data_IF_975039345962
#
_entry.id   IF_975039345962
#
_cell.length_a   1.000
_cell.length_b   1.000
_cell.length_c   1.000
_cell.angle_alpha   90.00
_cell.angle_beta   90.00
_cell.angle_gamma   90.00
#
_symmetry.space_group_name_H-M   'P 1'
#
loop_
_entity.id
_entity.type
_entity.pdbx_description
1 polymer ?
#
# COMPACT_ATOMS: atom_id res chain seq x y z
N UNK A 1 -0.73 12.28 -5.03
CA UNK A 1 -1.40 11.41 -4.54
C UNK A 1 -1.00 9.91 -4.99
N UNK A 2 -1.11 9.31 -4.52
CA UNK A 2 -0.77 7.50 -5.21
C UNK A 2 -2.47 7.43 -5.49
N UNK A 3 -2.89 7.48 -6.86
CA UNK A 3 -4.59 7.08 -6.94
C UNK A 3 -4.55 5.64 -6.44
N UNK A 4 -4.01 4.97 -6.73
CA UNK A 4 -3.94 3.55 -6.81
C UNK A 4 -4.98 2.73 -5.64
N UNK A 5 -4.89 3.11 -4.95
CA UNK A 5 -5.33 2.89 -3.59
C UNK A 5 -6.96 3.27 -3.33
N UNK A 6 -7.51 3.81 -4.59
CA UNK A 6 -9.09 5.01 -4.48
C UNK A 6 -9.52 3.78 -5.66
N UNK A 7 -8.44 3.90 -7.12
CA UNK A 7 -9.02 2.90 -7.82
C UNK A 7 -9.45 2.03 -7.82
N UNK A 8 -8.11 1.20 -7.71
CA UNK A 8 -8.22 -0.13 -7.82
C UNK A 8 -7.72 -1.40 -6.40
N UNK A 9 -8.29 -1.97 -6.48
CA UNK A 9 -8.23 -3.19 -4.99
C UNK A 9 -7.37 -4.46 -5.86
N UNK A 10 -6.02 -5.14 -4.91
CA UNK A 10 -5.86 -6.34 -5.43
C UNK A 10 -6.03 -7.46 -4.59
N UNK A 11 -5.94 -8.08 -4.65
CA UNK A 11 -6.11 -9.38 -4.19
C UNK A 11 -6.02 -10.73 -4.59
N UNK A 12 -5.34 -12.02 -3.74
CA UNK A 12 -5.12 -11.75 -2.38
C UNK A 12 -3.60 -10.92 -2.34
N UNK A 13 -3.54 -10.28 -1.11
CA UNK A 13 -2.70 -9.39 -1.13
C UNK A 13 -0.94 -10.10 -0.47
N UNK A 14 -1.22 -10.95 0.04
CA UNK A 14 -0.25 -11.67 0.52
C UNK A 14 -0.21 -13.25 -0.08
N UNK A 15 0.58 -13.85 -0.95
CA UNK A 15 1.11 -14.99 -1.22
C UNK A 15 1.93 -16.06 -0.93
N UNK A 16 2.13 -17.51 -0.94
CA UNK A 16 2.57 -18.05 -0.96
C UNK A 16 3.96 -17.79 -1.84
N UNK A 17 5.23 -18.17 -1.54
CA UNK A 17 6.38 -18.15 -2.13
C UNK A 17 6.49 -19.59 -3.14
N UNK A 18 6.71 -19.60 -4.59
CA UNK A 18 6.52 -20.65 -5.27
C UNK A 18 5.62 -21.36 -5.53
N UNK A 19 4.19 -20.66 -5.19
CA UNK A 19 3.00 -21.61 -5.33
C UNK A 19 1.77 -20.63 -6.36
N UNK A 20 1.55 -21.19 -7.29
CA UNK A 20 1.00 -20.66 -8.14
C UNK A 20 0.21 -19.96 -7.62
N UNK A 21 -0.36 -18.79 -7.72
CA UNK A 21 -1.62 -17.93 -7.10
C UNK A 21 -2.74 -17.24 -8.51
N UNK A 22 -3.88 -17.48 -7.96
CA UNK A 22 -4.49 -16.15 -9.10
C UNK A 22 -4.79 -15.45 -8.13
N UNK A 23 -4.67 -13.97 -9.03
CA UNK A 23 -4.84 -12.50 -8.78
C UNK A 23 -5.82 -11.91 -9.24
N UNK A 24 -6.32 -11.36 -8.51
CA UNK A 24 -7.63 -10.98 -9.09
C UNK A 24 -7.22 -8.48 -8.31
N UNK A 25 -7.53 -8.08 -10.12
CA UNK A 25 -7.59 -6.30 -9.53
C UNK A 25 -9.07 -6.44 -9.76
N UNK A 26 -9.36 -5.33 -8.82
CA UNK A 26 -11.25 -5.10 -9.37
C UNK A 26 -10.67 -3.49 -8.93
N UNK A 27 -11.73 -2.81 -10.04
CA UNK A 27 -12.23 -1.58 -9.82
C UNK A 27 -12.60 -1.27 -8.90
N UNK A 28 -12.73 -0.37 -8.01
CA UNK A 28 -13.10 0.16 -6.80
C UNK A 28 -14.41 1.12 -6.93
N UNK A 29 -14.55 2.24 -7.95
CA UNK A 29 -15.33 2.91 -8.77
C UNK A 29 -15.57 2.84 -10.12
N UNK A 30 -16.69 3.49 -10.00
CA UNK A 30 -17.34 3.49 -11.51
C UNK A 30 -15.77 4.25 -12.71
N UNK A 31 -15.83 5.07 -12.27
CA UNK A 31 -14.19 5.87 -12.77
C UNK A 31 -13.55 5.21 -12.98
N UNK A 32 -12.87 4.36 -12.80
CA UNK A 32 -11.55 3.26 -12.77
C UNK A 32 -12.04 1.55 -13.02
N UNK A 33 -13.39 1.56 -14.22
CA UNK A 33 -14.39 0.13 -14.31
C UNK A 33 -13.46 0.23 -15.74
N UNK A 34 -13.22 -0.99 -16.21
CA UNK A 34 -12.28 -0.97 -17.21
C UNK A 34 -13.46 -1.16 -18.50
N UNK A 35 -13.76 -0.55 -19.10
CA UNK A 35 -14.81 -0.28 -20.57
C UNK A 35 -14.08 -1.14 -21.56
N UNK A 36 -14.84 -1.55 -22.42
CA UNK A 36 -15.19 -2.55 -23.28
C UNK A 36 -14.07 -3.34 -23.69
N UNK A 37 -13.76 -4.17 -24.65
CA UNK A 37 -12.67 -5.26 -24.67
C UNK A 37 -11.29 -5.01 -24.81
N UNK A 38 -10.82 -3.96 -23.90
CA UNK A 38 -9.04 -3.71 -24.28
C UNK A 38 -8.73 -4.12 -22.96
N UNK A 39 -7.94 -5.11 -23.90
CA UNK A 39 -7.05 -5.55 -23.16
C UNK A 39 -5.98 -4.90 -22.50
N UNK A 40 -5.46 -5.29 -21.10
CA UNK A 40 -4.92 -4.41 -20.49
C UNK A 40 -3.60 -5.32 -20.08
N UNK A 41 -2.18 -4.54 -19.86
CA UNK A 41 -0.91 -5.14 -19.55
C UNK A 41 -0.62 -5.38 -18.34
N UNK A 42 -0.55 -6.22 -17.30
CA UNK A 42 -0.09 -6.26 -16.20
C UNK A 42 1.29 -6.57 -16.03
N UNK A 43 2.58 -5.64 -15.55
CA UNK A 43 3.47 -6.47 -15.66
C UNK A 43 4.09 -6.27 -13.75
N UNK A 44 4.44 -7.51 -14.06
CA UNK A 44 4.91 -7.70 -12.25
C UNK A 44 6.36 -7.40 -12.18
N UNK A 45 7.17 -6.91 -11.12
CA UNK A 45 8.48 -6.29 -10.70
C UNK A 45 8.57 -6.98 -9.44
N UNK A 46 9.99 -7.47 -8.87
CA UNK A 46 10.59 -7.41 -7.47
C UNK A 46 11.17 -5.83 -6.76
N UNK A 47 10.43 -5.89 -5.58
CA UNK A 47 11.00 -4.40 -4.97
C UNK A 47 11.81 -4.48 -4.44
N UNK A 48 12.66 -5.27 -4.15
CA UNK A 48 14.11 -5.45 -3.54
C UNK A 48 15.13 -5.25 -4.10
N UNK A 49 16.19 -5.12 -3.78
CA UNK A 49 17.83 -5.06 -4.74
C UNK A 49 17.61 -4.51 -5.68
N UNK A 50 17.05 -2.79 -5.58
CA UNK A 50 17.40 -1.62 -6.24
C UNK A 50 16.63 -2.16 -7.77
N UNK A 51 15.23 -2.29 -7.55
CA UNK A 51 14.42 -2.24 -8.54
C UNK A 51 13.68 -1.00 -8.82
N UNK A 52 14.38 -0.03 -7.85
CA UNK A 52 14.11 1.17 -8.00
C UNK A 52 14.86 2.28 -8.77
N UNK A 53 15.97 1.72 -8.31
CA UNK A 53 16.79 2.82 -9.11
C UNK A 53 17.63 3.00 -9.96
N UNK A 54 18.10 1.16 -10.75
CA UNK A 54 18.20 0.74 -12.08
C UNK A 54 16.83 -0.09 -13.03
N UNK A 55 16.73 0.30 -14.15
CA UNK A 55 16.04 -0.90 -14.26
C UNK A 55 16.06 -2.04 -14.33
N UNK A 56 15.29 -2.89 -13.55
CA UNK A 56 15.18 -4.12 -13.09
C UNK A 56 15.97 -5.38 -14.40
N UNK A 57 16.46 -5.78 -14.22
CA UNK A 57 17.00 -6.47 -14.74
C UNK A 57 15.96 -7.80 -15.50
N UNK A 58 16.10 -7.92 -16.71
CA UNK A 58 14.86 -8.28 -17.69
C UNK A 58 14.42 -9.49 -17.38
N UNK A 59 15.53 -10.86 -16.68
CA UNK A 59 14.96 -11.79 -16.25
C UNK A 59 14.38 -11.65 -15.05
N UNK A 60 13.30 -10.96 -14.05
CA UNK A 60 12.72 -10.98 -12.44
C UNK A 60 11.31 -10.04 -13.32
N UNK A 61 11.32 -9.63 -14.65
CA UNK A 61 10.35 -8.67 -14.95
C UNK A 61 9.26 -9.74 -16.08
N UNK A 62 7.78 -10.28 -15.31
CA UNK A 62 7.11 -10.63 -16.06
C UNK A 62 5.68 -10.08 -16.65
N UNK A 63 5.10 -10.20 -17.73
CA UNK A 63 4.40 -9.41 -18.28
C UNK A 63 2.99 -10.23 -18.50
N UNK A 64 2.24 -9.73 -18.42
CA UNK A 64 0.45 -10.47 -19.06
C UNK A 64 -0.42 -9.65 -19.57
N UNK A 65 -1.10 -10.07 -20.84
CA UNK A 65 -1.95 -9.51 -21.70
C UNK A 65 -3.30 -10.47 -20.81
N UNK A 66 -4.15 -9.53 -20.31
CA UNK A 66 -5.34 -9.62 -19.55
C UNK A 66 -6.83 -8.88 -20.00
N UNK A 67 -8.14 -9.58 -20.35
CA UNK A 67 -8.62 -9.16 -20.56
C UNK A 67 -10.32 -9.11 -19.72
N UNK A 68 -10.60 -8.28 -19.22
CA UNK A 68 -11.47 -7.93 -18.60
C UNK A 68 -12.87 -8.82 -18.29
N UNK A 69 -13.18 -9.55 -17.13
CA UNK A 69 -13.63 -10.42 -17.38
C UNK A 69 -15.48 -10.18 -17.26
N UNK A 70 -16.53 -10.85 -17.42
CA UNK A 70 -18.00 -10.21 -17.09
C UNK A 70 -18.28 -9.51 -15.73
N UNK A 71 -17.67 -10.26 -14.90
CA UNK A 71 -17.75 -9.02 -13.30
C UNK A 71 -17.34 -7.98 -13.14
N UNK A 72 -16.04 -7.62 -14.49
CA UNK A 72 -15.24 -6.33 -14.41
C UNK A 72 -14.33 -6.20 -13.68
N UNK A 73 -13.83 -7.52 -13.33
CA UNK A 73 -12.34 -7.81 -12.45
C UNK A 73 -11.31 -8.09 -13.80
N UNK A 74 -10.37 -8.16 -13.24
CA UNK A 74 -8.76 -9.11 -13.71
C UNK A 74 -8.59 -9.57 -13.59
N UNK A 75 -8.21 -11.05 -13.88
CA UNK A 75 -7.64 -11.98 -13.12
C UNK A 75 -6.53 -12.59 -14.23
N UNK A 76 -5.15 -13.27 -13.07
CA UNK A 76 -4.45 -13.53 -13.98
C UNK A 76 -3.83 -14.28 -13.07
N UNK A 77 -2.71 -15.31 -13.40
CA UNK A 77 -2.15 -16.11 -12.63
C UNK A 77 -0.80 -16.00 -12.56
N UNK A 78 0.10 -16.17 -11.11
CA UNK A 78 1.21 -15.97 -11.54
C UNK A 78 2.45 -16.86 -10.19
N UNK A 79 3.62 -17.07 -10.46
CA UNK A 79 4.04 -18.06 -9.53
C UNK A 79 5.61 -17.01 -9.05
N UNK A 80 5.45 -16.27 -7.70
CA UNK A 80 6.43 -15.47 -7.24
C UNK A 80 7.58 -16.34 -6.48
N UNK A 81 8.73 -16.02 -7.59
CA UNK A 81 9.95 -17.29 -7.02
C UNK A 81 10.52 -17.09 -5.93
N UNK A 82 10.85 -15.78 -5.64
CA UNK A 82 11.57 -15.65 -4.28
C UNK A 82 10.53 -14.58 -3.30
N UNK A 83 10.71 -14.41 -2.19
CA UNK A 83 10.04 -14.01 -0.92
C UNK A 83 10.44 -12.42 -0.87
N UNK A 84 9.33 -11.57 -0.99
CA UNK A 84 9.65 -10.10 -0.69
C UNK A 84 8.19 -9.46 -1.64
N UNK A 85 8.48 -8.46 -1.90
CA UNK A 85 7.30 -7.13 -2.18
C UNK A 85 7.52 -7.29 -3.61
N UNK A 86 6.22 -7.59 -4.46
CA UNK A 86 6.13 -7.13 -5.96
C UNK A 86 5.57 -6.09 -6.37
N UNK A 87 5.64 -5.05 -6.98
CA UNK A 87 5.06 -4.53 -7.77
C UNK A 87 4.44 -5.06 -8.89
N UNK A 88 3.23 -4.53 -8.82
CA UNK A 88 1.85 -5.13 -9.90
C UNK A 88 1.19 -3.96 -10.88
N UNK A 89 1.81 -3.54 -11.67
CA UNK A 89 1.82 -2.23 -12.48
C UNK A 89 -0.05 -2.66 -13.48
N UNK A 90 -0.40 -2.10 -13.31
CA UNK A 90 -1.87 -2.06 -14.63
C UNK A 90 -1.28 -0.98 -15.42
N UNK A 91 -0.88 -1.40 -16.52
CA UNK A 91 -0.87 -0.76 -18.06
C UNK A 91 -1.81 -0.70 -19.07
N UNK A 92 -2.91 0.54 -19.19
CA UNK A 92 -4.01 0.58 -19.97
C UNK A 92 -3.63 0.35 -21.53
N UNK A 93 -4.72 0.24 -22.28
CA UNK A 93 -4.70 0.21 -23.88
C UNK A 93 -3.75 1.58 -24.53
N UNK A 94 -3.48 2.37 -24.03
CA UNK A 94 -2.60 3.58 -24.30
C UNK A 94 -1.34 3.30 -23.99
N UNK A 95 -1.17 2.38 -23.17
CA UNK A 95 0.49 2.25 -22.78
C UNK A 95 0.37 3.33 -21.85
N UNK A 96 -0.24 3.25 -21.05
CA UNK A 96 0.13 4.35 -19.90
C UNK A 96 -0.08 3.50 -18.57
N UNK A 97 0.67 3.94 -17.62
CA UNK A 97 0.62 2.79 -16.03
C UNK A 97 -0.98 3.63 -15.45
N UNK A 98 -1.98 2.79 -15.36
CA UNK A 98 -3.19 3.20 -14.67
C UNK A 98 -3.22 3.45 -13.22
N UNK A 99 -2.33 1.94 -12.79
CA UNK A 99 -1.86 1.91 -11.14
C UNK A 99 -0.82 1.07 -11.09
N UNK A 100 -0.31 1.46 -10.14
CA UNK A 100 0.74 0.34 -9.45
C UNK A 100 0.41 -0.12 -8.12
N UNK A 101 -0.10 -1.46 -7.76
CA UNK A 101 -0.64 -2.22 -6.46
C UNK A 101 0.96 -3.27 -6.12
N UNK A 102 0.56 -3.57 -4.72
CA UNK A 102 2.26 -4.62 -4.30
C UNK A 102 0.77 -5.66 -3.90
N UNK A 103 1.82 -6.47 -4.37
CA UNK A 103 1.47 -7.84 -3.64
C UNK A 103 2.86 -8.66 -2.89
N UNK A 104 2.81 -9.76 -1.29
CA UNK A 104 3.55 -9.85 -0.79
C UNK A 104 3.85 -11.36 -0.78
N UNK A 105 5.05 -11.70 -1.55
CA UNK A 105 5.20 -13.29 -1.60
C UNK A 105 5.98 -13.79 -0.29
N UNK A 106 5.24 -14.61 0.24
CA UNK A 106 6.27 -15.06 1.81
C UNK A 106 6.51 -16.19 1.98
N UNK A 107 7.53 -16.64 2.88
CA UNK A 107 8.17 -17.77 3.08
C UNK A 107 6.92 -18.45 4.08
N UNK A 108 6.78 -20.02 4.66
CA UNK A 108 6.03 -20.31 5.58
C UNK A 108 5.92 -19.80 7.06
N UNK A 109 7.12 -19.45 7.32
CA UNK A 109 7.31 -19.04 8.89
C UNK A 109 6.09 -17.41 8.74
N UNK A 110 6.13 -16.42 7.76
CA UNK A 110 5.53 -15.64 7.93
C UNK A 110 3.95 -15.64 7.24
N UNK A 111 4.03 -16.36 5.87
CA UNK A 111 2.33 -16.96 5.21
C UNK A 111 1.10 -17.23 6.09
N UNK A 112 2.03 -18.11 7.05
CA UNK A 112 1.01 -18.37 8.11
C UNK A 112 0.47 -17.87 9.29
N UNK A 113 1.07 -16.25 9.19
CA UNK A 113 0.59 -15.36 10.31
C UNK A 113 -0.71 -14.24 9.92
N UNK A 114 -1.25 -13.49 11.13
CA UNK A 114 -1.99 -12.55 10.30
C UNK A 114 -1.37 -11.22 9.93
N UNK A 115 -1.30 -11.34 8.61
CA UNK A 115 -0.69 -9.59 8.24
C UNK A 115 -1.86 -8.38 8.76
N UNK A 116 -1.10 -7.00 9.37
CA UNK A 116 -1.81 -6.17 9.60
C UNK A 116 -1.26 -4.89 8.86
N UNK A 117 -1.81 -4.10 8.19
CA UNK A 117 -1.65 -2.87 7.56
C UNK A 117 -1.34 -2.12 9.20
N UNK A 118 -0.28 -1.22 8.91
CA UNK A 118 0.26 0.20 9.90
C UNK A 118 0.88 0.94 9.10
N UNK A 119 1.27 2.32 9.43
CA UNK A 119 1.47 3.58 9.30
C UNK A 119 2.18 4.25 10.53
N UNK A 120 3.86 4.58 10.99
CA UNK A 120 3.96 5.03 11.87
C UNK A 120 4.99 6.10 11.61
N UNK A 121 4.57 6.80 10.74
CA UNK A 121 4.63 7.92 10.21
C UNK A 121 4.37 9.29 9.07
N UNK A 122 3.14 10.34 9.89
CA UNK A 122 2.55 10.54 9.59
C UNK A 122 2.56 11.85 10.20
N UNK A 123 2.07 13.15 8.97
CA UNK A 123 1.97 14.23 10.29
C UNK A 123 0.27 15.18 9.79
N UNK A 124 0.20 16.14 10.93
CA UNK A 124 -0.86 16.70 10.60
C UNK A 124 -0.82 17.67 10.89
N UNK A 125 -1.91 18.70 10.47
CA UNK A 125 -1.55 20.47 10.47
C UNK A 125 -0.59 20.95 11.74
N UNK A 126 -0.60 20.01 12.73
CA UNK A 126 0.01 20.69 14.12
C UNK A 126 1.93 20.96 13.33
N UNK A 127 2.14 20.09 12.96
CA UNK A 127 3.22 20.84 11.95
C UNK A 127 3.15 20.72 10.40
N UNK A 128 4.10 19.89 9.60
CA UNK A 128 3.59 20.53 8.08
C UNK A 128 2.43 19.75 7.26
N UNK A 129 1.76 19.15 7.89
CA UNK A 129 0.47 18.20 7.42
C UNK A 129 -0.23 19.20 7.00
N UNK A 130 -1.62 18.75 6.15
CA UNK A 130 -2.95 19.80 6.64
C UNK A 130 -4.10 19.21 7.31
N UNK A 131 -4.19 18.59 7.93
CA UNK A 131 -5.21 18.29 8.34
C UNK A 131 -5.23 17.93 10.13
N UNK A 132 -6.78 17.69 10.77
CA UNK A 132 -6.12 17.91 12.34
C UNK A 132 -5.90 16.86 12.49
N UNK A 133 -5.11 16.24 13.55
CA UNK A 133 -4.57 14.72 14.38
C UNK A 133 -5.79 14.05 14.14
N UNK A 134 -7.01 14.11 14.78
CA UNK A 134 -8.36 13.62 14.70
C UNK A 134 -8.58 13.19 13.24
N UNK A 135 -8.74 13.75 11.91
CA UNK A 135 -9.13 13.70 11.10
C UNK A 135 -8.23 13.00 10.24
N UNK A 136 -6.84 13.06 10.74
CA UNK A 136 -5.96 11.86 9.58
C UNK A 136 -5.89 10.72 10.03
N UNK A 137 -6.17 10.12 11.81
CA UNK A 137 -6.78 8.96 12.16
C UNK A 137 -7.83 8.51 11.76
N UNK A 138 -9.09 9.26 11.56
CA UNK A 138 -10.20 8.83 11.02
C UNK A 138 -10.12 8.22 9.61
N UNK A 139 -9.19 8.92 8.96
CA UNK A 139 -9.10 8.57 7.23
C UNK A 139 -8.19 7.40 7.31
N UNK A 140 -6.53 7.21 8.37
CA UNK A 140 -6.42 5.72 8.10
C UNK A 140 -7.45 4.68 8.34
N UNK A 141 -8.06 4.94 9.41
CA UNK A 141 -9.13 3.97 9.86
C UNK A 141 -10.19 3.50 8.63
N UNK A 142 -10.64 4.81 7.91
CA UNK A 142 -11.54 4.65 6.94
C UNK A 142 -10.48 3.81 5.60
N UNK A 143 -9.48 3.66 5.80
CA UNK A 143 -8.42 3.05 4.41
C UNK A 143 -8.07 1.88 5.13
N UNK A 144 -8.39 1.04 6.09
CA UNK A 144 -8.41 0.18 6.55
C UNK A 144 -6.80 -0.16 7.28
N UNK A 145 -6.24 0.90 8.22
CA UNK A 145 -5.19 0.65 8.66
C UNK A 145 -5.49 -0.15 9.98
N UNK A 146 -4.76 -0.85 10.46
CA UNK A 146 -5.00 -1.73 11.74
C UNK A 146 -4.08 -0.66 12.70
N UNK A 147 -3.18 0.16 12.63
CA UNK A 147 -2.75 1.11 13.52
C UNK A 147 -1.57 2.15 12.76
N UNK A 148 -1.23 3.14 13.77
CA UNK A 148 -0.53 4.29 13.20
C UNK A 148 -0.56 4.73 14.55
N UNK A 149 0.50 5.74 13.78
CA UNK A 149 1.14 6.97 14.88
C UNK A 149 1.47 8.08 14.06
N UNK A 150 0.85 9.04 14.92
CA UNK A 150 1.08 10.64 14.46
C UNK A 150 2.40 10.93 14.99
N UNK A 151 3.45 11.59 14.44
CA UNK A 151 4.66 11.93 14.43
C UNK A 151 5.02 12.99 13.71
N UNK A 152 4.42 13.90 14.50
CA UNK A 152 4.81 15.52 13.74
C UNK A 152 6.05 16.34 14.78
N UNK A 153 6.58 16.85 13.55
CA UNK A 153 7.70 17.33 13.67
C UNK A 153 7.93 18.04 14.87
N UNK A 154 8.89 17.77 15.97
CA UNK A 154 9.14 18.31 17.43
C UNK A 154 8.17 18.10 17.99
N UNK A 155 7.06 17.79 17.75
CA UNK A 155 5.61 17.89 18.43
C UNK A 155 5.33 16.27 19.29
N UNK A 156 5.02 15.93 20.45
CA UNK A 156 4.77 14.55 20.60
C UNK A 156 3.78 14.70 20.72
N UNK A 157 2.76 15.32 21.58
CA UNK A 157 1.00 15.94 21.80
C UNK A 157 0.45 15.34 21.08
N UNK A 158 0.55 15.53 19.58
CA UNK A 158 -0.34 15.58 18.54
C UNK A 158 -0.41 14.10 18.52
N UNK A 159 0.07 13.28 18.58
CA UNK A 159 -0.20 11.25 18.91
C UNK A 159 -1.03 11.49 20.44
N UNK A 160 -0.76 11.75 21.40
CA UNK A 160 -1.34 11.78 22.91
C UNK A 160 -2.97 12.53 22.48
N UNK A 161 -2.85 13.08 21.91
CA UNK A 161 -4.75 13.99 21.51
C UNK A 161 -5.61 13.08 21.28
N UNK A 162 -4.70 12.17 19.75
CA UNK A 162 -5.64 11.13 18.92
C UNK A 162 -5.82 9.88 19.93
N UNK A 163 -5.27 9.59 20.39
CA UNK A 163 -5.04 8.41 21.71
C UNK A 163 -5.86 8.94 22.85
N UNK A 164 -5.98 10.24 23.24
CA UNK A 164 -7.06 10.21 24.21
C UNK A 164 -8.64 10.87 23.50
N UNK A 165 -8.56 11.23 22.14
CA UNK A 165 -9.70 11.33 21.71
C UNK A 165 -10.69 10.09 21.74
N UNK A 166 -9.99 9.15 20.97
CA UNK A 166 -10.30 7.67 20.47
C UNK A 166 -10.91 6.90 21.59
N UNK A 167 -9.90 7.43 22.92
CA UNK A 167 -10.14 5.93 23.46
C UNK A 167 -11.61 5.27 24.61
N UNK A 168 -12.07 6.03 24.27
CA UNK A 168 -13.09 5.97 24.61
C UNK A 168 -14.47 5.29 23.94
N UNK A 169 -13.95 5.38 22.04
CA UNK A 169 -14.54 4.74 21.03
C UNK A 169 -13.95 3.31 20.44
N UNK A 170 -15.35 2.62 20.39
CA UNK A 170 -14.72 1.46 20.57
C UNK A 170 -14.23 0.95 18.45
N UNK A 171 -13.28 1.91 18.38
CA UNK A 171 -12.35 2.04 17.04
C UNK A 171 -11.94 0.55 16.87
N UNK A 172 -11.44 0.00 15.58
CA UNK A 172 -11.07 -0.75 15.29
C UNK A 172 -9.34 -0.80 14.70
N UNK A 173 -9.15 0.37 15.13
CA UNK A 173 -7.70 0.70 15.29
C UNK A 173 -6.92 0.83 16.35
N UNK A 174 -5.53 0.81 16.29
CA UNK A 174 -4.56 0.58 17.33
C UNK A 174 -3.43 2.21 17.61
N UNK A 175 -3.71 2.92 18.27
CA UNK A 175 -2.62 4.02 18.10
C UNK A 175 -1.48 3.95 19.16
N UNK A 176 -0.23 4.26 18.43
CA UNK A 176 0.89 4.71 18.74
C UNK A 176 0.89 6.23 19.56
N UNK A 177 1.63 6.29 20.43
CA UNK A 177 2.50 8.00 20.42
C UNK A 177 3.80 7.81 20.01
N UNK A 178 4.24 9.04 19.37
CA UNK A 178 4.99 9.18 18.52
C UNK A 178 5.49 10.75 18.08
N UNK A 179 6.80 10.57 17.84
CA UNK A 179 7.19 12.35 17.29
C UNK A 179 8.30 12.02 15.71
N UNK A 180 8.34 12.82 15.38
CA UNK A 180 9.53 13.32 14.53
C UNK A 180 10.86 14.14 14.90
N UNK A 181 11.49 13.60 15.33
CA UNK A 181 12.57 14.18 16.04
C UNK A 181 13.45 14.83 15.11
N UNK A 182 14.18 15.88 15.18
CA UNK A 182 14.94 16.69 14.53
C UNK A 182 16.40 16.70 15.47
N UNK A 183 17.72 16.05 14.93
CA UNK A 183 19.05 16.54 15.51
C UNK A 183 19.26 17.75 15.43
N UNK A 184 19.65 18.57 16.15
CA UNK A 184 20.45 19.87 15.87
C UNK A 184 21.97 19.97 15.25
N UNK A 185 21.84 21.02 14.23
CA UNK A 185 22.90 20.46 13.21
C UNK A 185 22.89 19.91 12.17
N UNK A 186 21.65 18.91 12.11
CA UNK A 186 21.91 17.86 10.84
C UNK A 186 20.46 17.91 10.22
N UNK A 187 20.36 17.50 9.17
CA UNK A 187 19.57 16.86 8.20
C UNK A 187 18.71 15.36 8.20
N UNK A 188 18.91 15.08 10.06
CA UNK A 188 18.56 13.67 10.02
C UNK A 188 17.13 13.62 11.17
N UNK A 189 16.21 13.04 10.43
CA UNK A 189 14.83 13.27 11.41
C UNK A 189 14.94 11.50 11.37
N UNK A 190 14.33 11.40 13.17
CA UNK A 190 14.17 9.89 13.56
C UNK A 190 12.96 9.88 14.28
N UNK A 191 12.24 8.95 13.84
CA UNK A 191 10.93 8.68 14.39
C UNK A 191 10.64 7.53 15.73
N UNK A 192 10.21 8.35 16.67
CA UNK A 192 10.29 7.73 18.15
C UNK A 192 9.03 7.75 18.31
#
# INVERSE_FOLDING_TARGET
MQRDLWDYDIYPKILKKGEESEITIKPIGAHAAFYGNNDCFIRIMPMGNGAFYKYPERENVWGYNVTPESDGTLRFKHTFPAEGEYSVRLINSDKKVAAKLAVYALEDDLYGRYAYLGDMHMHSCLSDGREAPDIVAANYRSYGYDFMAITDHRRYYPSLMVMEKYSRLPLDIKFYPGEEIHLPGTDVHIIN
#
